data_IF_138683525014
#
_entry.id   IF_138683525014
#
_cell.length_a   1.000
_cell.length_b   1.000
_cell.length_c   1.000
_cell.angle_alpha   90.00
_cell.angle_beta   90.00
_cell.angle_gamma   90.00
#
_symmetry.space_group_name_H-M   'P 1'
#
loop_
_entity.id
_entity.type
_entity.pdbx_description
1 polymer ?
#
# COMPACT_ATOMS: atom_id res chain seq x y z
N UNK A 1 10.05 -8.47 -4.94
CA UNK A 1 8.83 -9.70 -5.16
C UNK A 1 9.49 -10.57 -6.28
N UNK A 2 8.84 -10.03 -7.38
CA UNK A 2 9.64 -10.72 -8.86
C UNK A 2 10.54 -11.20 -9.64
N UNK A 3 11.33 -10.65 -8.26
CA UNK A 3 13.19 -11.42 -8.96
C UNK A 3 13.48 -12.20 -7.91
N UNK A 4 13.04 -12.36 -6.67
CA UNK A 4 12.76 -13.58 -5.59
C UNK A 4 12.21 -15.19 -6.09
N UNK A 5 10.52 -14.86 -6.91
CA UNK A 5 10.16 -15.60 -7.23
C UNK A 5 10.59 -16.55 -8.16
N UNK A 6 10.78 -15.83 -9.35
CA UNK A 6 11.06 -16.10 -10.18
C UNK A 6 12.80 -16.99 -10.47
N UNK A 7 13.20 -16.93 -9.80
CA UNK A 7 14.60 -17.65 -9.52
C UNK A 7 14.09 -19.14 -9.03
N UNK A 8 13.05 -19.28 -8.78
CA UNK A 8 12.32 -20.91 -8.25
C UNK A 8 11.80 -21.28 -9.26
N UNK A 9 10.89 -20.81 -10.31
CA UNK A 9 9.59 -21.33 -11.38
C UNK A 9 10.02 -20.07 -12.08
N UNK A 10 10.24 -20.88 -13.72
CA UNK A 10 10.61 -20.30 -14.98
C UNK A 10 8.49 -19.64 -15.11
N UNK A 11 8.47 -18.44 -14.90
CA UNK A 11 7.07 -17.87 -15.39
C UNK A 11 7.17 -16.38 -15.92
N UNK A 12 6.77 -15.77 -16.65
CA UNK A 12 6.60 -14.33 -16.78
C UNK A 12 6.10 -13.56 -15.74
N UNK A 13 6.74 -12.52 -15.84
CA UNK A 13 6.19 -11.57 -14.71
C UNK A 13 4.64 -11.08 -14.51
N UNK A 14 4.19 -11.50 -15.97
CA UNK A 14 3.11 -11.17 -16.27
C UNK A 14 2.00 -11.76 -15.34
N UNK A 15 2.28 -13.15 -15.30
CA UNK A 15 1.66 -14.58 -14.62
C UNK A 15 2.45 -14.23 -13.37
N UNK A 16 3.03 -14.12 -13.02
CA UNK A 16 3.35 -14.17 -11.17
C UNK A 16 2.79 -12.72 -10.48
N UNK A 17 2.92 -11.45 -11.57
CA UNK A 17 1.79 -10.40 -11.16
C UNK A 17 0.72 -10.78 -10.90
N UNK A 18 -0.37 -11.70 -11.71
CA UNK A 18 -1.52 -11.83 -11.62
C UNK A 18 -1.69 -13.04 -10.76
N UNK A 19 -1.04 -13.87 -10.35
CA UNK A 19 -1.23 -14.39 -9.18
C UNK A 19 -1.41 -13.85 -7.83
N UNK A 20 0.11 -12.45 -7.54
CA UNK A 20 0.24 -12.11 -6.46
C UNK A 20 -1.09 -10.76 -6.19
N UNK A 21 -1.55 -10.46 -7.43
CA UNK A 21 -2.35 -9.31 -7.19
C UNK A 21 -3.70 -10.12 -6.71
N UNK A 22 -3.68 -11.81 -6.93
CA UNK A 22 -5.27 -12.16 -6.75
C UNK A 22 -4.89 -12.29 -5.41
N UNK A 23 -4.05 -13.13 -4.92
CA UNK A 23 -3.69 -13.90 -3.53
C UNK A 23 -3.36 -12.14 -2.42
N UNK A 24 -2.85 -11.61 -2.87
CA UNK A 24 -2.85 -10.35 -1.77
C UNK A 24 -3.54 -8.87 -2.31
N UNK A 25 -4.89 -8.44 -1.66
CA UNK A 25 -5.00 -7.07 -2.27
C UNK A 25 -5.10 -5.93 -1.55
N UNK A 26 -3.74 -6.24 -0.77
CA UNK A 26 -2.52 -4.69 -0.24
C UNK A 26 -1.36 -4.86 -0.55
N UNK A 27 -0.64 -4.05 -0.92
CA UNK A 27 0.58 -3.85 -1.17
C UNK A 27 1.34 -2.91 -0.02
N UNK A 28 2.06 -3.14 0.51
CA UNK A 28 2.89 -1.78 1.41
C UNK A 28 4.20 -1.65 0.59
N UNK A 29 4.32 -0.58 0.17
CA UNK A 29 6.06 0.46 -0.21
C UNK A 29 6.61 0.25 1.08
N UNK A 30 7.65 0.02 1.02
CA UNK A 30 8.92 0.12 2.87
C UNK A 30 10.10 0.50 2.01
N UNK A 31 10.35 1.83 2.23
CA UNK A 31 11.97 2.17 2.21
C UNK A 31 12.56 2.56 3.31
N UNK A 32 14.15 2.77 2.95
CA UNK A 32 14.99 2.83 4.16
C UNK A 32 15.63 4.27 3.47
N UNK A 33 15.12 5.07 4.28
CA UNK A 33 15.33 6.81 4.33
C UNK A 33 16.97 6.76 4.59
N UNK A 34 17.35 8.32 4.53
CA UNK A 34 19.12 8.54 4.48
C UNK A 34 19.23 8.48 6.13
N UNK A 35 18.27 8.27 7.29
CA UNK A 35 18.70 8.82 8.38
C UNK A 35 18.55 7.29 8.61
N UNK A 36 18.20 6.34 7.82
CA UNK A 36 18.44 4.54 7.89
C UNK A 36 17.52 4.09 8.41
N UNK A 37 16.31 4.92 8.67
CA UNK A 37 15.06 4.54 9.48
C UNK A 37 14.30 3.96 8.12
N UNK A 38 13.75 2.85 8.28
CA UNK A 38 12.63 1.99 7.47
C UNK A 38 11.27 2.37 7.49
N UNK A 39 10.60 3.47 6.23
CA UNK A 39 9.11 3.21 6.49
C UNK A 39 8.39 3.43 5.19
N UNK A 40 6.98 2.83 5.95
CA UNK A 40 6.29 2.19 4.89
C UNK A 40 6.08 3.92 4.33
N UNK A 41 6.28 3.44 3.22
CA UNK A 41 5.82 5.28 2.23
C UNK A 41 4.50 4.74 1.61
N UNK A 42 4.13 3.84 1.21
CA UNK A 42 2.74 3.83 1.00
C UNK A 42 2.38 2.48 0.92
N UNK A 43 1.17 2.21 1.38
CA UNK A 43 0.38 1.28 1.38
C UNK A 43 -0.68 1.41 0.26
N UNK A 44 -1.43 0.49 -1.09
CA UNK A 44 -1.96 0.12 -2.01
C UNK A 44 -3.03 -0.64 -1.79
N UNK A 45 -3.84 -0.24 -2.15
CA UNK A 45 -4.86 -1.57 -3.02
C UNK A 45 -4.71 -1.84 -3.72
N UNK A 46 -5.12 -3.47 -4.80
CA UNK A 46 -5.50 -3.95 -6.12
C UNK A 46 -6.73 -4.25 -5.84
N UNK A 47 -7.33 -3.84 -6.85
CA UNK A 47 -9.07 -4.06 -6.90
C UNK A 47 -9.26 -4.93 -8.34
N UNK A 48 -9.49 -5.69 -8.23
CA UNK A 48 -9.86 -6.67 -9.50
C UNK A 48 -11.65 -6.54 -10.37
N UNK A 49 -11.64 -5.81 -10.65
CA UNK A 49 -12.83 -5.37 -11.30
C UNK A 49 -12.94 -6.91 -12.13
N UNK A 50 -14.66 -6.75 -12.14
CA UNK A 50 -15.38 -7.67 -13.25
C UNK A 50 -14.92 -7.92 -14.33
N UNK A 51 -14.70 -6.71 -14.99
CA UNK A 51 -13.80 -6.60 -16.38
C UNK A 51 -12.26 -8.01 -16.53
N UNK A 52 -12.06 -8.12 -15.13
CA UNK A 52 -10.75 -8.36 -15.00
C UNK A 52 -9.63 -7.73 -15.19
N UNK A 53 -9.95 -5.88 -15.39
CA UNK A 53 -9.45 -4.75 -15.04
C UNK A 53 -8.55 -4.84 -13.45
N UNK A 54 -7.58 -4.71 -13.40
CA UNK A 54 -6.68 -4.09 -12.39
C UNK A 54 -6.51 -2.59 -11.58
N UNK A 55 -7.35 -2.11 -11.08
CA UNK A 55 -7.50 -0.75 -10.48
C UNK A 55 -6.63 -0.49 -9.08
N UNK A 56 -5.16 -0.05 -8.94
CA UNK A 56 -4.74 0.39 -7.89
C UNK A 56 -4.59 1.92 -7.32
N UNK A 57 -5.17 1.72 -6.12
CA UNK A 57 -5.08 2.96 -5.12
C UNK A 57 -4.44 2.92 -3.92
N UNK A 58 -3.53 4.42 -3.89
CA UNK A 58 -2.90 4.20 -2.95
C UNK A 58 -3.98 5.02 -1.39
N UNK A 59 -4.10 4.12 -0.46
CA UNK A 59 -5.03 4.60 0.77
C UNK A 59 -4.24 5.32 1.21
N UNK A 60 -3.14 4.77 1.86
CA UNK A 60 -2.28 5.94 3.06
C UNK A 60 -1.25 5.71 2.22
N UNK A 61 -0.12 7.09 2.12
CA UNK A 61 1.36 7.90 2.22
C UNK A 61 1.91 8.49 3.11
N UNK A 62 3.39 8.13 3.42
CA UNK A 62 3.76 8.97 4.19
C UNK A 62 4.39 9.95 3.58
N UNK A 63 3.96 11.46 4.52
CA UNK A 63 4.60 12.54 3.73
C UNK A 63 5.62 13.00 4.65
N UNK A 64 6.72 13.30 3.97
CA UNK A 64 7.99 13.75 4.58
C UNK A 64 7.97 14.91 4.77
N UNK A 65 7.82 16.06 6.03
CA UNK A 65 7.39 17.21 6.14
C UNK A 65 8.98 17.80 6.46
N UNK A 66 9.63 17.28 6.93
CA UNK A 66 11.01 17.57 7.03
C UNK A 66 12.13 16.30 7.19
N UNK A 67 13.15 17.24 6.40
CA UNK A 67 14.80 16.83 5.44
C UNK A 67 15.88 17.57 5.94
N UNK A 68 15.98 17.65 6.90
CA UNK A 68 17.37 18.53 7.40
C UNK A 68 18.88 17.67 7.47
N UNK A 69 19.57 18.18 7.67
CA UNK A 69 20.74 17.74 7.81
C UNK A 69 21.43 18.49 9.03
N UNK A 70 21.94 18.26 10.54
CA UNK A 70 22.36 18.36 11.57
C UNK A 70 23.68 17.78 12.29
N UNK A 71 24.73 18.49 12.48
CA UNK A 71 25.72 17.82 12.94
C UNK A 71 26.01 16.35 12.12
N UNK A 72 26.16 16.56 10.57
CA UNK A 72 26.36 15.68 9.85
C UNK A 72 25.26 14.33 9.87
N UNK A 73 24.05 14.83 10.55
CA UNK A 73 22.92 13.72 10.70
C UNK A 73 22.11 14.05 10.33
N UNK A 74 21.53 12.87 9.17
CA UNK A 74 20.14 13.49 8.54
C UNK A 74 18.64 13.13 9.77
N UNK A 75 18.09 14.66 9.83
CA UNK A 75 17.09 14.27 10.23
C UNK A 75 15.56 14.40 9.51
N UNK A 76 15.07 13.78 9.69
CA UNK A 76 13.92 13.27 8.52
C UNK A 76 12.46 12.34 9.58
N UNK A 77 11.38 13.78 9.36
CA UNK A 77 10.35 13.67 10.22
C UNK A 77 9.23 13.89 9.29
N UNK A 78 7.81 12.97 9.25
CA UNK A 78 6.59 13.11 8.60
C UNK A 78 5.23 12.22 9.62
N UNK A 79 4.20 11.68 8.68
CA UNK A 79 3.01 11.32 9.38
C UNK A 79 2.87 10.15 7.92
N UNK A 80 1.85 9.69 8.45
CA UNK A 80 0.95 9.10 7.06
C UNK A 80 -0.51 10.19 6.85
N UNK A 81 -0.61 9.97 5.63
CA UNK A 81 -1.75 10.92 5.07
C UNK A 81 -2.78 9.46 4.86
N UNK A 82 -4.05 9.64 4.71
CA UNK A 82 -4.77 9.01 3.94
C UNK A 82 -5.25 9.73 2.98
N UNK A 83 -5.11 8.50 1.88
CA UNK A 83 -5.54 9.35 0.27
C UNK A 83 -6.40 9.04 -0.66
N UNK A 84 -7.11 7.50 0.00
CA UNK A 84 -8.33 7.55 -1.17
C UNK A 84 -8.79 6.67 0.36
N UNK A 85 -10.39 6.26 -0.27
CA UNK A 85 -11.09 5.61 0.47
C UNK A 85 -10.88 4.07 0.10
N UNK A 86 -11.11 2.66 0.72
CA UNK A 86 -10.79 1.63 0.76
C UNK A 86 -12.14 1.37 -0.38
N UNK A 87 -11.82 0.27 -1.73
CA UNK A 87 -12.72 -0.03 -2.14
C UNK A 87 -14.20 -0.88 -1.39
N UNK A 88 -15.19 -0.84 -1.95
CA UNK A 88 -16.17 -2.31 -1.43
C UNK A 88 -15.75 -3.64 -1.43
N UNK A 89 -14.99 -3.74 -2.20
CA UNK A 89 -14.27 -5.68 -2.27
C UNK A 89 -13.71 -5.79 -1.62
N UNK A 90 -12.63 -4.68 -0.95
CA UNK A 90 -11.48 -4.67 -0.18
C UNK A 90 -12.72 -5.01 1.27
N UNK A 91 -13.33 -3.70 1.49
CA UNK A 91 -14.18 -3.56 2.89
C UNK A 91 -14.92 -4.96 2.73
N UNK A 92 -15.62 -5.20 2.05
CA UNK A 92 -16.32 -6.97 1.97
C UNK A 92 -15.10 -7.92 2.98
N UNK A 93 -13.84 -8.02 1.93
CA UNK A 93 -13.05 -9.11 2.01
C UNK A 93 -12.47 -8.91 3.85
N UNK A 94 -12.60 -7.84 4.13
CA UNK A 94 -11.78 -7.39 5.66
C UNK A 94 -12.98 -7.89 6.72
N UNK A 95 -14.07 -7.38 6.17
CA UNK A 95 -15.28 -8.01 7.32
C UNK A 95 -15.50 -9.63 7.01
N UNK A 96 -15.75 -10.30 6.25
CA UNK A 96 -15.14 -11.61 5.88
C UNK A 96 -14.12 -12.64 6.97
N UNK A 97 -13.26 -11.35 6.62
CA UNK A 97 -12.02 -11.96 7.49
C UNK A 97 -11.93 -11.29 9.08
N UNK A 98 -12.63 -10.80 9.67
CA UNK A 98 -12.94 -10.22 11.05
C UNK A 98 -12.92 -8.97 11.18
N UNK A 99 -12.70 -8.19 10.08
CA UNK A 99 -12.67 -7.11 10.77
C UNK A 99 -13.89 -6.20 11.03
N UNK A 100 -14.08 -5.46 12.16
CA UNK A 100 -14.85 -5.06 13.18
C UNK A 100 -15.53 -3.59 11.82
N UNK A 101 -16.62 -3.42 11.65
CA UNK A 101 -17.31 -2.37 11.03
C UNK A 101 -16.73 -1.21 11.10
N UNK A 102 -16.43 -0.66 12.39
CA UNK A 102 -16.43 0.48 12.76
C UNK A 102 -14.71 0.70 12.10
N UNK A 103 -13.68 0.00 12.34
CA UNK A 103 -12.58 -0.24 12.04
C UNK A 103 -12.72 -0.06 10.33
N UNK A 104 -13.31 -0.65 9.55
CA UNK A 104 -13.71 -0.41 8.51
C UNK A 104 -13.98 0.89 7.67
N UNK A 105 -14.95 0.95 8.30
CA UNK A 105 -15.98 3.18 8.54
C UNK A 105 -14.84 3.85 8.81
N UNK A 106 -13.74 3.49 9.63
CA UNK A 106 -12.56 4.29 9.62
C UNK A 106 -11.89 4.56 8.26
N UNK A 107 -11.63 3.28 7.96
CA UNK A 107 -10.80 3.41 6.19
C UNK A 107 -11.63 3.72 5.12
N UNK A 108 -13.04 3.62 5.45
CA UNK A 108 -13.58 4.44 4.05
C UNK A 108 -14.16 6.12 4.13
N UNK A 109 -12.80 6.95 4.31
CA UNK A 109 -12.98 7.92 4.57
C UNK A 109 -13.52 8.50 2.88
N UNK A 110 -14.12 10.35 3.77
CA UNK A 110 -14.82 11.08 2.39
C UNK A 110 -13.23 11.83 2.31
N UNK A 111 -12.94 11.65 1.24
CA UNK A 111 -11.73 12.20 0.75
C UNK A 111 -11.97 13.80 0.83
N UNK A 112 -11.25 14.60 1.21
CA UNK A 112 -11.59 16.20 1.21
C UNK A 112 -10.65 16.35 0.01
N UNK A 113 -11.24 16.81 -1.29
CA UNK A 113 -10.97 17.45 -2.52
C UNK A 113 -10.49 18.72 -2.12
N UNK A 114 -8.90 18.99 -1.74
CA UNK A 114 -8.19 20.53 -1.51
C UNK A 114 -8.34 20.85 -2.90
#
# INVERSE_FOLDING_TARGET
>A
MVSLCKRAVDMSDETLMQYVTEAYPIIVFCKQLENKQRRMMEVMECEILPSGERVYRTIFQYVITENRMEDGKFIIDGHHEQRASISESLSKRLLENGMPLAQIENLKSEVKTA
#
